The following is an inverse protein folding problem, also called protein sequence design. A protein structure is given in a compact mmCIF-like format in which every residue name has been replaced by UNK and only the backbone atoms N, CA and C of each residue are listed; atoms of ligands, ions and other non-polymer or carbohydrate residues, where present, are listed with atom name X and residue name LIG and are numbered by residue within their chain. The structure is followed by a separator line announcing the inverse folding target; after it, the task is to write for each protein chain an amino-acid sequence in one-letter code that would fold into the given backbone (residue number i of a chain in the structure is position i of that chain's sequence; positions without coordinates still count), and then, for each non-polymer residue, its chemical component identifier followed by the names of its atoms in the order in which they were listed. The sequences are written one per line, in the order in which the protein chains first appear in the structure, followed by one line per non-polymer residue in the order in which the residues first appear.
data_IF_801347161418
#
_entry.id   IF_801347161418
#
_cell.length_a   1.000
_cell.length_b   1.000
_cell.length_c   1.000
_cell.angle_alpha   90.00
_cell.angle_beta   90.00
_cell.angle_gamma   90.00
#
_symmetry.space_group_name_H-M   'P 1'
#
loop_
_entity.id
_entity.type
_entity.pdbx_description
1 polymer ?
#
# COMPACT_ATOMS: atom_id res chain seq x y z
N UNK A 1 -2.77 -47.12 10.39
CA UNK A 1 -1.59 -46.88 9.48
C UNK A 1 -0.95 -45.97 9.58
N UNK A 2 0.31 -45.39 9.74
CA UNK A 2 0.46 -44.01 10.34
C UNK A 2 0.79 -42.75 9.24
N UNK A 3 0.42 -42.16 8.88
CA UNK A 3 0.45 -40.96 8.09
C UNK A 3 2.00 -40.45 7.70
N UNK A 4 2.17 -40.45 6.40
CA UNK A 4 3.87 -40.29 5.88
C UNK A 4 3.73 -38.46 5.94
N UNK A 5 4.78 -38.76 6.70
CA UNK A 5 5.25 -37.17 6.38
C UNK A 5 5.92 -36.58 5.01
N UNK A 6 5.66 -35.83 4.70
CA UNK A 6 5.75 -35.26 3.48
C UNK A 6 7.23 -34.35 3.68
N UNK A 7 8.28 -35.18 3.37
CA UNK A 7 9.83 -34.63 3.31
C UNK A 7 9.54 -33.26 2.41
N UNK A 8 10.02 -32.26 3.05
CA UNK A 8 9.96 -31.12 1.56
C UNK A 8 11.37 -30.89 1.01
N UNK A 9 11.85 -31.37 0.03
CA UNK A 9 12.69 -31.32 -0.58
C UNK A 9 13.27 -29.84 -1.07
N UNK A 10 14.21 -29.50 -0.65
CA UNK A 10 14.98 -28.47 -1.33
C UNK A 10 14.87 -28.38 -2.26
N UNK A 11 14.01 -27.76 -3.23
CA UNK A 11 14.02 -27.39 -4.93
C UNK A 11 15.44 -26.51 -4.73
N UNK A 12 16.34 -26.21 -5.35
CA UNK A 12 17.58 -25.50 -5.88
C UNK A 12 16.77 -25.03 -7.62
N UNK A 13 15.59 -24.08 -7.28
CA UNK A 13 15.18 -22.82 -8.10
C UNK A 13 14.19 -22.11 -7.51
N UNK A 14 14.70 -20.67 -6.89
CA UNK A 14 14.12 -20.08 -5.84
C UNK A 14 12.54 -20.38 -6.48
N UNK A 15 12.04 -19.92 -5.26
CA UNK A 15 10.14 -19.75 -5.26
C UNK A 15 10.18 -18.00 -5.94
N UNK A 16 9.76 -17.91 -6.88
CA UNK A 16 9.42 -16.59 -7.63
C UNK A 16 8.34 -16.16 -7.52
N UNK A 17 7.56 -14.63 -6.81
CA UNK A 17 6.76 -13.67 -6.92
C UNK A 17 6.26 -13.34 -8.29
N UNK A 18 5.55 -13.89 -9.24
CA UNK A 18 5.10 -13.12 -10.02
C UNK A 18 4.21 -11.53 -9.69
N UNK A 19 4.74 -10.47 -9.69
CA UNK A 19 4.02 -9.62 -9.76
C UNK A 19 3.61 -8.51 -10.50
N UNK A 20 2.42 -8.16 -11.07
CA UNK A 20 1.68 -7.02 -11.97
C UNK A 20 1.90 -5.85 -11.29
N UNK A 21 1.86 -4.50 -12.31
CA UNK A 21 2.09 -3.44 -11.41
C UNK A 21 0.67 -2.75 -12.01
N UNK A 22 -0.38 -2.58 -11.02
CA UNK A 22 -1.36 -1.31 -11.85
C UNK A 22 -1.00 0.45 -11.32
N UNK A 23 -0.70 1.66 -12.54
CA UNK A 23 0.36 2.69 -12.17
C UNK A 23 1.20 2.63 -11.98
N UNK A 24 2.12 3.21 -13.05
CA UNK A 24 3.57 3.35 -12.65
C UNK A 24 4.43 4.81 -12.65
N UNK A 25 3.74 4.88 -11.10
CA UNK A 25 3.80 6.40 -10.54
C UNK A 25 5.30 6.08 -9.67
N UNK A 26 5.32 7.16 -8.89
CA UNK A 26 6.57 6.87 -7.92
C UNK A 26 6.50 5.75 -7.47
N UNK A 27 5.21 5.67 -6.61
CA UNK A 27 5.18 4.36 -5.66
C UNK A 27 6.25 3.09 -6.35
N UNK A 28 5.74 3.19 -7.47
CA UNK A 28 6.07 2.00 -8.19
C UNK A 28 7.43 1.96 -8.50
N UNK A 29 8.28 3.54 -8.47
CA UNK A 29 9.34 3.41 -8.87
C UNK A 29 9.98 3.04 -7.71
N UNK A 30 9.95 3.44 -6.91
CA UNK A 30 10.85 3.27 -5.55
C UNK A 30 10.58 2.00 -5.27
N UNK A 31 8.94 0.97 -5.59
CA UNK A 31 8.56 -0.45 -5.37
C UNK A 31 9.85 -1.30 -5.60
N UNK A 32 10.20 -1.09 -7.61
CA UNK A 32 11.28 -1.83 -8.43
C UNK A 32 12.56 -1.75 -8.07
N UNK A 33 12.59 0.29 -7.67
CA UNK A 33 14.05 0.01 -7.38
C UNK A 33 14.47 -0.42 -6.04
N UNK A 34 13.60 -0.95 -5.20
CA UNK A 34 13.90 -1.76 -3.83
C UNK A 34 14.39 -3.05 -4.10
N UNK A 35 13.58 -3.42 -4.72
CA UNK A 35 13.71 -4.84 -4.77
C UNK A 35 15.30 -5.01 -5.61
N UNK A 36 15.22 -3.54 -6.58
CA UNK A 36 16.59 -4.23 -7.43
C UNK A 36 17.93 -4.15 -6.43
N UNK A 37 17.59 -2.91 -5.66
CA UNK A 37 18.18 -2.56 -4.94
C UNK A 37 18.85 -3.52 -3.64
N UNK A 38 18.01 -3.71 -2.80
CA UNK A 38 18.15 -5.06 -1.77
C UNK A 38 18.44 -6.44 -2.48
N UNK A 39 18.39 -6.89 -3.66
CA UNK A 39 18.52 -8.29 -4.39
C UNK A 39 19.59 -9.04 -3.72
N UNK A 40 20.32 -8.58 -3.21
CA UNK A 40 21.74 -9.00 -2.48
C UNK A 40 21.76 -9.03 -1.02
N UNK A 41 21.04 -8.50 -0.37
CA UNK A 41 20.87 -8.68 1.00
C UNK A 41 20.62 -10.12 1.42
N UNK A 42 21.96 -9.96 2.54
CA UNK A 42 21.68 -11.23 3.67
C UNK A 42 20.70 -11.75 4.50
N UNK A 43 20.21 -12.82 4.64
CA UNK A 43 19.47 -13.24 5.72
C UNK A 43 20.50 -12.66 7.17
N UNK A 44 19.89 -11.81 7.81
CA UNK A 44 20.80 -10.93 8.90
C UNK A 44 21.15 -9.83 9.08
N UNK A 45 21.07 -9.32 7.69
CA UNK A 45 21.54 -7.96 7.29
C UNK A 45 19.92 -6.96 7.79
N UNK A 46 20.59 -5.60 8.57
CA UNK A 46 19.48 -5.21 9.35
C UNK A 46 18.62 -3.87 7.81
N UNK A 47 18.15 -4.12 7.33
CA UNK A 47 17.55 -3.29 6.08
C UNK A 47 16.15 -2.46 6.89
N UNK A 48 16.48 -1.15 6.63
CA UNK A 48 15.44 -0.22 6.86
C UNK A 48 14.29 -0.51 6.36
N UNK A 49 13.10 -0.47 6.81
CA UNK A 49 11.94 -0.65 6.24
C UNK A 49 11.47 -1.44 5.76
N UNK A 50 12.16 -3.06 5.86
CA UNK A 50 12.20 -3.93 5.75
C UNK A 50 11.67 -5.42 7.12
N UNK A 51 10.68 -5.64 6.95
CA UNK A 51 10.51 -6.58 8.46
C UNK A 51 11.84 -7.85 8.33
N UNK A 52 11.99 -8.17 7.54
CA UNK A 52 12.58 -9.74 6.87
C UNK A 52 13.18 -9.40 5.57
N UNK A 53 14.62 -9.97 5.72
CA UNK A 53 15.45 -10.28 4.56
C UNK A 53 14.75 -11.08 3.59
N UNK A 54 14.96 -12.67 4.20
CA UNK A 54 13.70 -13.60 4.05
C UNK A 54 12.18 -13.79 4.86
N UNK A 55 11.44 -13.88 4.17
CA UNK A 55 10.25 -13.60 4.91
C UNK A 55 9.10 -14.78 4.80
N UNK A 56 9.18 -15.63 5.61
CA UNK A 56 8.45 -17.05 5.40
C UNK A 56 8.96 -18.16 3.79
N UNK A 57 10.53 -17.51 3.69
CA UNK A 57 11.09 -18.71 2.95
C UNK A 57 10.72 -17.71 1.59
N UNK A 58 10.53 -16.33 1.26
CA UNK A 58 10.61 -15.87 0.65
C UNK A 58 11.82 -14.26 0.50
N UNK A 59 12.93 -14.35 -0.14
CA UNK A 59 13.58 -13.25 0.18
C UNK A 59 13.01 -12.06 -0.76
N UNK A 60 13.62 -10.77 -1.11
CA UNK A 60 13.28 -9.68 -1.35
C UNK A 60 13.91 -9.64 -3.34
N UNK A 61 14.81 -10.70 -3.47
CA UNK A 61 14.72 -10.95 -4.64
C UNK A 61 14.14 -12.12 -5.36
N UNK A 62 13.02 -12.91 -4.93
CA UNK A 62 12.46 -13.37 -5.13
C UNK A 62 10.84 -12.76 -5.56
N UNK A 63 10.68 -11.38 -5.75
CA UNK A 63 9.89 -10.54 -6.34
C UNK A 63 10.40 -10.30 -7.43
N UNK A 64 9.36 -10.60 -7.99
CA UNK A 64 9.54 -10.53 -10.17
C UNK A 64 8.80 -9.69 -10.33
N UNK A 65 9.03 -8.84 -11.22
CA UNK A 65 8.06 -8.31 -12.03
C UNK A 65 7.75 -8.62 -13.49
N UNK A 66 6.58 -8.67 -13.74
CA UNK A 66 5.28 -9.76 -14.71
C UNK A 66 5.26 -8.94 -16.20
N UNK A 67 4.33 -8.10 -15.19
CA UNK A 67 3.64 -7.02 -15.90
C UNK A 67 3.10 -5.47 -15.37
N UNK A 68 3.19 -4.79 -16.30
CA UNK A 68 2.67 -2.94 -16.11
C UNK A 68 2.01 -2.57 -16.78
N UNK A 69 0.84 -2.23 -16.10
CA UNK A 69 -0.65 -1.18 -16.69
C UNK A 69 -0.01 0.42 -15.96
N UNK A 70 -0.29 1.30 -17.28
CA UNK A 70 -0.37 2.74 -16.86
C UNK A 70 -1.36 2.96 -17.94
N UNK A 71 -1.15 4.41 -18.41
CA UNK A 71 -2.29 5.09 -19.06
C UNK A 71 -1.68 6.42 -19.45
N UNK A 72 -0.14 6.97 -18.89
CA UNK A 72 0.78 7.62 -19.52
C UNK A 72 1.25 7.20 -20.62
N UNK A 73 1.26 8.76 -21.90
CA UNK A 73 1.90 8.33 -23.09
C UNK A 73 3.31 8.08 -23.06
N UNK A 74 3.77 8.25 -21.82
CA UNK A 74 5.10 8.73 -21.10
C UNK A 74 5.56 7.45 -21.19
N UNK A 75 4.82 6.28 -20.78
CA UNK A 75 5.78 4.96 -20.14
C UNK A 75 4.79 4.24 -21.15
N UNK A 76 4.01 3.90 -21.49
CA UNK A 76 3.21 3.14 -22.21
C UNK A 76 3.95 2.57 -23.48
N UNK A 77 4.07 1.29 -23.16
CA UNK A 77 5.20 0.84 -24.75
C UNK A 77 6.52 1.15 -24.20
N UNK A 78 6.89 1.60 -23.54
CA UNK A 78 8.48 1.45 -22.66
C UNK A 78 8.36 0.46 -21.98
N UNK A 79 9.97 -0.05 -21.64
CA UNK A 79 9.99 -1.22 -20.97
C UNK A 79 10.02 -0.57 -19.24
N UNK A 80 10.18 -1.20 -17.98
CA UNK A 80 9.61 -0.65 -16.76
C UNK A 80 10.36 0.21 -16.54
N UNK A 81 11.83 -0.58 -16.42
CA UNK A 81 12.79 0.57 -16.20
C UNK A 81 13.14 1.66 -17.20
N UNK A 82 12.76 1.99 -17.78
CA UNK A 82 12.70 3.40 -18.45
C UNK A 82 11.52 4.36 -17.56
N UNK A 83 10.38 3.15 -17.92
CA UNK A 83 8.62 4.31 -17.35
C UNK A 83 8.84 4.28 -16.13
N UNK A 84 9.85 3.87 -14.74
CA UNK A 84 9.63 4.20 -13.52
C UNK A 84 10.48 5.57 -13.01
N UNK A 85 11.09 5.92 -14.57
CA UNK A 85 12.11 7.42 -14.35
C UNK A 85 11.48 8.16 -15.39
N UNK A 86 10.50 8.17 -15.72
CA UNK A 86 9.40 8.72 -16.95
C UNK A 86 9.03 9.80 -16.12
N UNK A 87 9.10 10.75 -16.79
CA UNK A 87 8.18 12.19 -15.96
C UNK A 87 6.46 11.64 -16.11
N UNK A 88 5.58 12.16 -15.09
CA UNK A 88 5.77 12.97 -14.51
C UNK A 88 6.61 12.48 -12.99
N UNK A 89 7.28 11.01 -13.09
CA UNK A 89 7.82 10.72 -11.96
C UNK A 89 8.70 11.28 -11.32
N UNK A 90 8.71 11.92 -10.06
CA UNK A 90 9.93 12.76 -9.63
C UNK A 90 10.40 12.07 -7.93
N UNK A 91 10.29 11.01 -7.79
CA UNK A 91 10.91 10.14 -6.49
C UNK A 91 12.26 9.90 -6.39
N UNK A 92 12.96 9.88 -5.15
CA UNK A 92 14.12 9.66 -5.03
C UNK A 92 14.88 8.61 -6.01
N UNK A 93 15.53 8.86 -6.66
CA UNK A 93 16.50 7.97 -7.53
C UNK A 93 17.59 7.26 -6.86
N UNK A 94 17.64 5.81 -6.18
CA UNK A 94 18.47 5.29 -5.44
C UNK A 94 19.36 3.75 -6.01
N UNK A 95 18.46 3.51 -6.88
CA UNK A 95 19.25 2.70 -7.61
C UNK A 95 18.87 2.41 -9.37
N UNK A 96 20.06 1.59 -10.03
CA UNK A 96 19.55 2.13 -11.77
C UNK A 96 18.89 0.53 -12.20
N UNK A 97 17.98 0.44 -12.02
CA UNK A 97 17.12 -0.63 -12.54
C UNK A 97 17.75 -1.62 -14.06
N UNK A 98 18.16 -2.23 -14.19
CA UNK A 98 18.46 -2.91 -15.58
C UNK A 98 17.19 -2.83 -16.50
N UNK A 99 17.31 -3.33 -17.94
CA UNK A 99 16.28 -3.66 -18.62
C UNK A 99 15.69 -4.41 -18.52
N UNK A 100 14.52 -4.51 -17.80
CA UNK A 100 12.93 -5.46 -17.43
C UNK A 100 13.10 -6.66 -18.75
N UNK A 101 12.87 -5.80 -19.84
CA UNK A 101 12.27 -6.86 -21.08
C UNK A 101 10.67 -6.33 -21.10
N UNK A 102 9.80 -5.81 -19.44
CA UNK A 102 8.66 -5.45 -19.72
C UNK A 102 8.39 -4.32 -20.28
N UNK A 103 7.35 -4.44 -21.15
CA UNK A 103 6.42 -3.51 -22.51
C UNK A 103 5.00 -3.19 -20.93
N UNK A 104 5.25 -1.92 -20.68
CA UNK A 104 4.14 -1.00 -20.00
C UNK A 104 2.77 -0.86 -20.70
N UNK A 105 2.01 -1.97 -20.25
CA UNK A 105 1.10 -1.93 -21.26
C UNK A 105 -0.12 -0.71 -21.19
N UNK A 106 -0.96 -0.83 -21.76
CA UNK A 106 -2.06 0.71 -21.90
C UNK A 106 -3.20 0.17 -21.24
N UNK A 107 -3.45 0.79 -19.73
CA UNK A 107 -4.00 0.28 -18.68
C UNK A 107 -6.07 1.11 -19.09
N UNK A 108 -6.35 1.21 -18.10
CA UNK A 108 -8.23 1.48 -18.25
C UNK A 108 -7.95 2.71 -17.70
N UNK A 109 -8.48 3.72 -18.00
CA UNK A 109 -8.50 4.79 -17.29
C UNK A 109 -9.50 5.09 -16.77
N UNK A 110 -11.17 5.33 -16.67
CA UNK A 110 -12.24 5.57 -16.20
C UNK A 110 -12.20 6.70 -15.08
N UNK A 111 -12.51 7.18 -14.16
CA UNK A 111 -11.87 7.87 -13.39
C UNK A 111 -11.11 8.17 -12.76
N UNK A 112 -10.07 7.41 -13.16
CA UNK A 112 -8.41 7.24 -12.91
C UNK A 112 -7.93 8.65 -13.30
N UNK A 113 -7.96 9.41 -14.06
CA UNK A 113 -7.34 10.98 -14.22
C UNK A 113 -8.69 11.68 -14.02
N UNK A 114 -7.94 13.08 -12.53
CA UNK A 114 -8.60 13.80 -12.38
C UNK A 114 -8.84 15.18 -12.88
N UNK A 115 -9.12 16.39 -13.35
CA UNK A 115 -9.17 17.54 -13.56
C UNK A 115 -7.57 18.32 -13.79
N UNK A 116 -6.48 18.13 -12.20
CA UNK A 116 -5.54 18.45 -12.18
C UNK A 116 -4.34 17.56 -12.78
N UNK A 117 -4.39 16.30 -12.62
CA UNK A 117 -4.02 14.97 -13.17
C UNK A 117 -3.80 15.29 -14.84
N UNK A 118 -4.81 15.69 -15.52
CA UNK A 118 -5.03 15.85 -16.99
C UNK A 118 -4.24 16.99 -17.27
N UNK A 119 -3.42 17.95 -16.35
CA UNK A 119 -2.64 18.55 -17.31
C UNK A 119 -1.16 18.06 -17.37
N UNK A 120 -0.67 17.39 -16.45
CA UNK A 120 0.51 16.62 -16.53
C UNK A 120 0.73 15.37 -16.87
N UNK A 121 -0.27 14.26 -17.02
CA UNK A 121 -0.55 12.97 -17.61
C UNK A 121 -1.20 12.83 -18.68
N UNK A 122 -0.58 12.65 -19.77
CA UNK A 122 -1.53 12.46 -21.37
C UNK A 122 -1.66 11.25 -21.63
N UNK A 123 -3.07 10.79 -21.70
CA UNK A 123 -3.30 9.39 -22.09
C UNK A 123 -2.87 8.96 -23.05
N UNK A 124 -2.16 7.45 -23.63
CA UNK A 124 -1.58 6.88 -24.57
C UNK A 124 -2.99 6.63 -25.49
N UNK A 125 -2.57 6.92 -26.76
CA UNK A 125 -3.36 6.46 -27.71
C UNK A 125 -3.59 4.80 -27.92
N UNK A 126 -4.64 4.37 -28.45
CA UNK A 126 -4.76 2.85 -28.56
C UNK A 126 -5.85 2.56 -27.47
N UNK A 127 -6.22 1.34 -27.34
CA UNK A 127 -7.33 0.71 -26.69
C UNK A 127 -6.47 0.10 -25.31
N UNK A 128 -7.67 0.07 -24.89
CA UNK A 128 -6.96 -0.59 -22.88
C UNK A 128 -6.44 -2.23 -23.65
N UNK A 129 -5.68 -2.70 -22.94
CA UNK A 129 -4.57 -4.09 -23.45
C UNK A 129 -5.57 -5.21 -22.74
N UNK A 130 -5.89 -6.22 -22.85
CA UNK A 130 -6.43 -7.28 -22.31
C UNK A 130 -5.78 -7.66 -20.79
N UNK A 131 -6.55 -7.01 -20.36
CA UNK A 131 -6.12 -7.13 -18.70
C UNK A 131 -5.76 -8.59 -18.29
N UNK A 132 -7.00 -9.45 -18.61
CA UNK A 132 -7.51 -10.82 -18.16
C UNK A 132 -5.75 -11.55 -18.62
N UNK A 133 -6.03 -11.57 -20.22
CA UNK A 133 -5.30 -12.16 -20.94
C UNK A 133 -3.43 -12.04 -20.59
N UNK A 134 -3.00 -10.58 -20.29
CA UNK A 134 -1.39 -10.16 -20.00
C UNK A 134 -1.80 -11.17 -18.59
N UNK A 135 -1.78 -11.08 -17.62
CA UNK A 135 -2.03 -11.85 -16.08
C UNK A 135 -1.93 -13.01 -15.88
N UNK A 136 -2.71 -13.51 -16.53
CA UNK A 136 -2.65 -15.35 -17.37
C UNK A 136 -1.57 -15.44 -18.17
N UNK A 137 -1.02 -14.86 -19.28
CA UNK A 137 0.22 -15.64 -19.95
C UNK A 137 1.68 -15.33 -18.76
N UNK A 138 1.28 -14.17 -18.42
CA UNK A 138 2.45 -13.84 -17.55
C UNK A 138 2.46 -14.97 -15.81
N UNK A 139 1.55 -15.56 -15.79
CA UNK A 139 1.41 -16.39 -14.83
C UNK A 139 1.38 -15.60 -13.56
N UNK A 140 0.98 -14.33 -13.57
CA UNK A 140 1.11 -13.26 -12.36
C UNK A 140 0.38 -13.78 -11.11
N UNK A 141 1.22 -13.99 -9.67
CA UNK A 141 0.49 -14.23 -8.46
C UNK A 141 -0.29 -13.17 -8.05
N UNK A 142 0.40 -11.95 -7.92
CA UNK A 142 -0.11 -11.17 -7.02
C UNK A 142 -0.21 -9.62 -8.30
N UNK A 143 -1.21 -8.51 -7.73
CA UNK A 143 -1.08 -7.56 -8.48
C UNK A 143 -1.20 -6.72 -7.50
N UNK A 144 -0.29 -5.65 -7.42
CA UNK A 144 -0.09 -4.52 -6.98
C UNK A 144 -0.74 -3.01 -7.30
N UNK A 145 -1.74 -2.36 -6.50
CA UNK A 145 -2.41 -1.47 -7.26
C UNK A 145 -2.09 0.19 -7.04
N UNK A 146 -1.66 0.88 -7.86
CA UNK A 146 -1.01 2.39 -7.27
C UNK A 146 -1.86 3.32 -8.26
N UNK A 147 -3.29 3.39 -8.52
CA UNK A 147 -4.05 3.92 -8.94
C UNK A 147 -4.09 5.36 -8.02
N UNK A 148 -4.71 6.13 -8.72
CA UNK A 148 -4.62 8.05 -8.21
C UNK A 148 -5.87 7.62 -7.26
N UNK A 149 -5.61 8.62 -6.18
CA UNK A 149 -6.76 8.82 -4.68
C UNK A 149 -7.66 9.32 -5.72
N UNK A 150 -9.21 8.92 -5.14
CA UNK A 150 -10.41 8.85 -6.18
C UNK A 150 -10.51 8.49 -7.69
N UNK A 151 -9.52 6.99 -7.58
CA UNK A 151 -10.00 6.30 -8.65
C UNK A 151 -10.67 5.24 -8.26
N UNK A 152 -12.58 5.77 -8.07
CA UNK A 152 -13.24 3.82 -7.44
C UNK A 152 -13.93 3.28 -8.87
N UNK A 153 -14.35 3.63 -9.81
CA UNK A 153 -14.50 3.31 -10.71
C UNK A 153 -13.62 2.25 -11.32
N UNK A 154 -12.54 2.73 -11.68
CA UNK A 154 -10.73 1.93 -12.42
C UNK A 154 -10.57 1.05 -11.48
N UNK A 155 -10.47 1.28 -9.60
CA UNK A 155 -9.97 0.45 -9.24
C UNK A 155 -10.77 -0.97 -9.23
N UNK A 156 -12.26 -0.60 -9.08
CA UNK A 156 -13.36 -1.71 -9.10
C UNK A 156 -13.04 -2.80 -10.38
N UNK A 157 -13.05 -1.90 -11.37
CA UNK A 157 -12.76 -2.35 -12.79
C UNK A 157 -11.63 -3.64 -12.90
N UNK A 158 -10.54 -2.92 -12.54
CA UNK A 158 -9.04 -3.57 -12.02
C UNK A 158 -9.37 -4.85 -10.74
N UNK A 159 -10.41 -4.89 -10.03
CA UNK A 159 -10.67 -6.25 -9.22
C UNK A 159 -11.33 -6.77 -10.37
N UNK A 160 -12.13 -6.75 -10.87
CA UNK A 160 -13.03 -7.64 -11.69
C UNK A 160 -11.88 -8.01 -12.43
N UNK A 161 -11.26 -7.65 -13.35
CA UNK A 161 -10.15 -8.17 -14.04
C UNK A 161 -9.09 -9.09 -13.08
N UNK A 162 -8.84 -8.40 -11.87
CA UNK A 162 -7.44 -9.36 -11.25
C UNK A 162 -8.79 -10.83 -10.35
N UNK A 163 -9.94 -10.74 -10.54
CA UNK A 163 -10.85 -11.70 -10.12
C UNK A 163 -10.70 -13.04 -11.54
N UNK A 164 -11.48 -11.99 -12.49
CA UNK A 164 -11.10 -13.34 -13.60
C UNK A 164 -9.93 -13.85 -14.11
N UNK A 165 -8.35 -13.06 -14.23
CA UNK A 165 -7.19 -13.54 -13.92
C UNK A 165 -7.05 -14.60 -13.09
N UNK A 166 -7.29 -14.68 -11.60
CA UNK A 166 -7.45 -15.58 -10.88
C UNK A 166 -6.06 -15.11 -9.63
N UNK A 167 -6.01 -13.78 -9.44
CA UNK A 167 -4.43 -13.12 -9.15
C UNK A 167 -4.78 -13.12 -7.77
N UNK A 168 -4.11 -12.57 -6.62
CA UNK A 168 -4.03 -12.29 -5.55
C UNK A 168 -3.78 -10.68 -6.22
N UNK A 169 -4.74 -10.11 -4.71
CA UNK A 169 -4.22 -8.49 -5.08
C UNK A 169 -3.96 -7.92 -3.76
N UNK A 170 -3.03 -6.87 -3.98
CA UNK A 170 -2.45 -5.64 -2.88
C UNK A 170 -3.34 -4.31 -3.46
N UNK A 171 -4.17 -3.89 -2.53
CA UNK A 171 -5.05 -2.42 -2.42
C UNK A 171 -3.71 -0.84 -1.62
N UNK A 172 -3.43 -0.54 -2.62
CA UNK A 172 -1.92 0.34 -1.89
C UNK A 172 -3.09 2.01 -1.73
N UNK A 173 -4.31 1.88 -2.70
CA UNK A 173 -4.94 3.07 -2.55
C UNK A 173 -6.14 3.21 -1.45
N UNK A 174 -7.26 4.40 -0.81
CA UNK A 174 -7.40 4.89 -0.14
C UNK A 174 -8.91 4.59 -0.90
N UNK A 175 -9.41 3.33 -2.09
CA UNK A 175 -10.32 3.16 -2.52
C UNK A 175 -10.91 1.91 -1.59
N UNK A 176 -12.13 1.25 -0.87
CA UNK A 176 -11.97 0.51 -0.16
C UNK A 176 -12.77 -0.72 -1.05
N UNK A 177 -11.93 -1.60 -0.76
CA UNK A 177 -11.61 -3.12 -1.62
C UNK A 177 -11.99 -4.37 -0.46
N UNK A 178 -10.47 -4.42 0.30
CA UNK A 178 -10.45 -5.21 1.12
C UNK A 178 -10.94 -5.45 2.42
N UNK A 179 -11.74 -4.00 2.67
CA UNK A 179 -12.62 -3.39 4.27
C UNK A 179 -14.09 -3.93 3.95
N UNK A 180 -14.51 -4.05 2.18
CA UNK A 180 -16.09 -4.20 2.05
C UNK A 180 -16.53 -5.38 1.94
N UNK A 181 -17.37 -5.88 2.73
CA UNK A 181 -17.93 -7.75 2.49
C UNK A 181 -17.98 -7.98 1.39
N UNK A 182 -19.01 -7.12 0.43
CA UNK A 182 -18.86 -7.44 -0.73
C UNK A 182 -17.52 -7.95 -1.40
N UNK A 183 -16.70 -7.63 -1.53
CA UNK A 183 -14.88 -8.02 -2.11
C UNK A 183 -14.95 -9.13 -1.09
N UNK A 184 -14.47 -8.99 -0.04
CA UNK A 184 -14.08 -10.24 0.96
C UNK A 184 -14.64 -11.96 0.74
N UNK A 185 -15.88 -11.50 0.23
CA UNK A 185 -16.87 -12.96 -0.52
C UNK A 185 -16.41 -13.09 -1.52
N UNK A 186 -16.13 -12.28 -2.45
CA UNK A 186 -15.80 -12.92 -4.16
C UNK A 186 -14.47 -13.36 -4.24
N UNK A 187 -13.25 -13.08 -3.35
CA UNK A 187 -12.35 -13.24 -2.95
C UNK A 187 -11.56 -14.55 -2.44
N UNK A 188 -12.90 -14.99 -1.67
CA UNK A 188 -12.37 -15.92 -0.69
C UNK A 188 -13.21 -17.10 -1.73
N UNK A 189 -14.40 -16.85 -2.25
CA UNK A 189 -15.05 -17.58 -2.78
C UNK A 189 -14.11 -18.40 -4.27
N UNK A 190 -13.23 -17.49 -5.07
CA UNK A 190 -12.26 -17.98 -5.59
C UNK A 190 -10.89 -18.73 -4.55
N UNK A 191 -10.90 -18.50 -3.78
CA UNK A 191 -9.41 -18.72 -2.98
C UNK A 191 -8.10 -17.71 -3.07
N UNK A 192 -8.69 -16.76 -2.82
CA UNK A 192 -7.69 -15.57 -3.18
C UNK A 192 -7.55 -14.58 -2.58
N UNK A 193 -6.20 -14.05 -1.97
CA UNK A 193 -6.22 -13.31 -0.91
C UNK A 193 -5.96 -11.76 -1.48
N UNK A 194 -6.21 -10.69 -0.39
CA UNK A 194 -6.53 -9.75 -1.02
C UNK A 194 -5.76 -9.10 0.69
N UNK A 195 -4.84 -8.47 0.15
CA UNK A 195 -4.76 -7.33 1.88
C UNK A 195 -4.83 -5.82 1.16
N UNK A 196 -5.43 -4.81 1.75
CA UNK A 196 -5.65 -3.35 1.83
C UNK A 196 -6.75 -2.87 2.84
N UNK A 197 -6.50 -2.01 2.82
CA UNK A 197 -6.76 -0.60 1.52
C UNK A 197 -5.57 0.71 2.41
N UNK A 198 -5.35 1.58 1.68
CA UNK A 198 -4.71 2.51 1.68
C UNK A 198 -3.14 1.68 2.96
N UNK A 199 -1.96 1.78 1.68
CA UNK A 199 -0.63 2.00 2.44
C UNK A 199 -0.32 2.62 3.36
N UNK A 200 0.60 2.10 4.36
CA UNK A 200 1.19 2.67 5.59
C UNK A 200 2.80 3.00 5.01
N UNK A 201 2.84 3.92 5.33
CA UNK A 201 5.05 4.23 5.47
C UNK A 201 5.24 4.05 6.54
N UNK A 202 6.60 3.76 6.62
CA UNK A 202 7.24 2.96 7.71
C UNK A 202 7.40 4.26 9.00
N UNK A 203 8.27 5.13 8.59
CA UNK A 203 8.07 6.10 9.77
C UNK A 203 7.57 7.62 8.70
N UNK A 204 5.39 7.82 9.31
CA UNK A 204 4.95 8.69 8.22
C UNK A 204 4.27 9.54 8.77
N UNK A 205 3.39 10.34 8.41
CA UNK A 205 2.73 11.51 9.20
C UNK A 205 1.28 10.47 9.90
N UNK A 206 0.72 9.54 9.03
CA UNK A 206 -0.22 8.83 9.97
C UNK A 206 0.26 7.71 11.03
N UNK A 207 1.47 7.25 10.89
CA UNK A 207 2.05 6.32 12.22
C UNK A 207 2.62 7.10 13.15
N UNK A 208 3.07 8.02 13.03
CA UNK A 208 3.34 9.15 14.07
C UNK A 208 2.15 9.38 14.60
N UNK A 209 0.92 10.16 13.88
CA UNK A 209 -0.01 10.72 14.60
C UNK A 209 -0.39 9.61 15.26
N UNK A 210 -0.97 8.03 14.94
CA UNK A 210 -1.27 7.22 15.93
C UNK A 210 -0.44 6.98 16.59
N UNK A 211 0.95 6.72 16.60
CA UNK A 211 1.68 6.52 17.96
C UNK A 211 1.67 7.43 19.11
N UNK A 212 1.42 9.04 18.99
CA UNK A 212 1.45 9.91 19.95
C UNK A 212 0.08 10.18 19.95
N UNK A 213 -0.93 9.76 19.54
CA UNK A 213 -2.30 9.43 20.34
C UNK A 213 -2.32 8.37 21.13
N UNK A 214 -2.04 7.37 20.60
CA UNK A 214 -1.42 6.23 21.62
C UNK A 214 -0.88 6.61 22.83
N UNK A 215 -0.01 6.93 22.73
CA UNK A 215 0.82 7.64 24.10
C UNK A 215 -0.01 8.50 25.14
N UNK A 216 -0.77 9.86 24.48
CA UNK A 216 -1.56 10.43 25.36
C UNK A 216 -2.67 9.47 26.23
N UNK A 217 -3.13 7.92 25.40
CA UNK A 217 -3.86 6.88 26.36
C UNK A 217 -3.20 6.50 26.98
N UNK A 218 -1.97 5.58 26.88
CA UNK A 218 -1.42 5.05 27.74
C UNK A 218 -0.37 5.86 28.72
N UNK A 219 -0.59 7.19 28.91
CA UNK A 219 -0.35 8.23 30.44
C UNK A 219 -1.16 8.96 30.94
N UNK A 220 -2.60 8.49 30.08
CA UNK A 220 -4.10 9.03 30.78
C UNK A 220 -4.28 10.60 30.60
N UNK A 221 -3.57 11.06 29.43
CA UNK A 221 -3.73 12.29 29.14
C UNK A 221 -5.35 12.34 28.24
N UNK A 222 -5.93 13.17 28.14
CA UNK A 222 -7.13 13.19 27.63
C UNK A 222 -6.58 13.88 26.14
N UNK A 223 -6.63 13.45 24.94
CA UNK A 223 -7.22 14.13 23.74
C UNK A 223 -7.74 15.04 23.26
N UNK A 224 -7.61 16.36 23.71
CA UNK A 224 -9.12 17.27 23.23
C UNK A 224 -9.85 17.43 21.44
N UNK A 225 -8.28 18.09 21.37
CA UNK A 225 -8.36 17.95 19.60
C UNK A 225 -6.78 18.63 19.16
N UNK A 226 -6.63 17.65 17.73
CA UNK A 226 -5.97 17.26 17.02
C UNK A 226 -6.09 17.92 15.72
N UNK A 227 -5.03 18.45 14.72
CA UNK A 227 -5.02 18.43 13.35
C UNK A 227 -3.52 17.28 13.11
N UNK A 228 -3.55 17.26 11.23
CA UNK A 228 -2.75 17.15 10.98
C UNK A 228 -2.73 17.29 9.11
N UNK A 229 -1.90 18.76 8.93
CA UNK A 229 -1.72 18.84 7.66
C UNK A 229 -0.71 18.16 6.40
N UNK A 230 -1.15 18.37 5.90
CA UNK A 230 0.19 17.17 4.64
C UNK A 230 0.39 17.75 3.31
N UNK A 231 1.11 18.27 3.20
CA UNK A 231 1.47 18.80 1.74
C UNK A 231 2.73 18.26 0.87
N UNK A 232 2.94 18.48 -0.27
CA UNK A 232 3.65 17.56 -1.26
C UNK A 232 4.16 18.20 -2.27
N UNK A 233 4.93 17.73 -3.28
CA UNK A 233 5.40 18.07 -4.76
C UNK A 233 4.61 17.17 -5.42
N UNK A 234 4.64 15.98 -5.01
CA UNK A 234 4.04 14.64 -6.28
C UNK A 234 2.93 15.03 -6.49
N UNK A 235 2.36 13.96 -7.92
CA UNK A 235 1.14 14.05 -8.64
C UNK A 235 0.09 13.69 -7.88
N UNK A 236 0.37 12.69 -6.46
CA UNK A 236 -1.04 12.29 -5.67
C UNK A 236 -1.59 13.79 -4.96
N UNK A 237 -0.21 14.73 -4.23
CA UNK A 237 -0.87 16.02 -3.54
C UNK A 237 -1.34 17.19 -5.53
N UNK A 238 -0.97 16.73 -6.27
CA UNK A 238 -1.96 17.62 -7.21
C UNK A 238 -2.94 16.79 -7.69
N UNK A 239 -3.16 15.72 -7.45
CA UNK A 239 -4.70 14.94 -7.53
C UNK A 239 -5.44 15.56 -6.51
N UNK A 240 -4.74 15.75 -5.49
CA UNK A 240 -5.54 16.17 -4.11
C UNK A 240 -5.93 17.37 -4.20
N UNK A 241 -6.06 18.38 -4.81
CA UNK A 241 -6.55 19.53 -5.15
C UNK A 241 -7.70 19.83 -5.25
N UNK A 242 -8.31 18.36 -6.26
CA UNK A 242 -9.29 17.83 -6.69
C UNK A 242 -10.26 17.38 -5.25
N UNK A 243 -10.62 18.37 -4.29
CA UNK A 243 -11.51 18.38 -3.48
C UNK A 243 -12.15 16.72 -3.33
N UNK A 244 -13.43 17.05 -4.20
CA UNK A 244 -14.26 15.78 -4.41
C UNK A 244 -13.91 14.59 -4.52
N UNK A 245 -12.48 14.16 -5.18
CA UNK A 245 -12.11 13.23 -5.11
C UNK A 245 -11.58 12.50 -3.94
N UNK A 246 -11.68 13.30 -2.44
CA UNK A 246 -11.12 13.16 -1.18
C UNK A 246 -11.85 12.15 -0.20
N UNK A 247 -12.65 12.04 -0.40
CA UNK A 247 -13.83 11.49 0.13
C UNK A 247 -13.35 10.17 1.11
N UNK A 248 -13.47 9.13 0.61
CA UNK A 248 -12.45 8.01 0.76
C UNK A 248 -11.46 8.45 1.63
N UNK A 249 -10.31 8.92 1.44
CA UNK A 249 -9.28 9.61 1.64
C UNK A 249 -9.00 10.08 3.12
N UNK A 250 -10.10 11.10 3.37
CA UNK A 250 -10.34 11.94 4.35
C UNK A 250 -10.67 10.58 5.74
N UNK A 251 -11.87 9.92 5.55
CA UNK A 251 -12.20 8.85 5.91
C UNK A 251 -11.17 7.84 7.17
N UNK A 252 -10.24 7.33 5.67
CA UNK A 252 -9.14 6.36 6.01
C UNK A 252 -7.93 6.61 6.92
N UNK A 253 -7.94 8.36 6.36
CA UNK A 253 -6.54 8.84 7.54
C UNK A 253 -7.13 9.44 8.68
N UNK A 254 -8.11 10.01 8.74
CA UNK A 254 -9.45 10.47 10.26
C UNK A 254 -9.42 8.81 11.21
N UNK A 255 -10.12 8.02 10.41
CA UNK A 255 -10.35 6.61 11.64
C UNK A 255 -8.68 5.96 11.50
N UNK A 256 -7.54 5.98 10.69
CA UNK A 256 -6.61 5.60 11.33
C UNK A 256 -5.77 6.14 12.66
N UNK A 257 -6.17 7.38 13.07
CA UNK A 257 -5.77 8.60 14.08
C UNK A 257 -6.72 8.16 15.54
N UNK A 258 -8.15 8.16 14.85
CA UNK A 258 -9.31 8.52 16.23
C UNK A 258 -9.12 6.64 16.58
N UNK A 259 -8.87 5.73 16.19
CA UNK A 259 -9.36 4.41 16.40
C UNK A 259 -8.08 4.13 17.58
N UNK A 260 -7.15 5.11 17.60
CA UNK A 260 -6.34 4.82 19.03
C UNK A 260 -6.99 5.34 20.40
N UNK A 261 -7.81 6.05 20.07
CA UNK A 261 -8.98 7.02 21.48
C UNK A 261 -9.91 5.73 21.60
N UNK A 262 -10.35 5.59 22.93
CA UNK A 262 -11.39 4.83 23.46
C UNK A 262 -12.44 5.92 23.49
N UNK A 263 -12.75 6.80 23.51
CA UNK A 263 -13.34 7.39 23.24
C UNK A 263 -13.58 8.82 22.11
N UNK A 264 -15.09 9.05 21.66
CA UNK A 264 -14.49 10.04 20.28
C UNK A 264 -14.58 11.34 20.61
N UNK A 265 -13.83 11.87 19.62
CA UNK A 265 -13.89 13.34 19.29
C UNK A 265 -14.55 13.75 18.65
N UNK A 266 -14.90 15.12 18.87
CA UNK A 266 -16.24 16.19 18.35
C UNK A 266 -15.65 16.13 16.73
N UNK A 267 -16.51 16.51 15.58
CA UNK A 267 -16.39 16.70 14.12
C UNK A 267 -15.15 17.64 14.14
N UNK A 268 -15.46 18.55 14.77
CA UNK A 268 -14.59 19.84 14.40
C UNK A 268 -13.17 20.28 15.51
N UNK A 269 -12.92 18.99 16.28
CA UNK A 269 -12.38 18.60 17.24
C UNK A 269 -10.61 17.91 16.47
N UNK A 270 -11.08 17.61 15.43
CA UNK A 270 -10.01 16.37 14.54
C UNK A 270 -10.14 16.96 13.58
N UNK A 271 -8.45 17.26 12.57
CA UNK A 271 -8.59 17.18 11.15
C UNK A 271 -7.63 16.66 10.66
N UNK A 272 -7.33 15.74 9.77
CA UNK A 272 -6.83 15.11 9.04
C UNK A 272 -7.14 15.33 7.64
N UNK A 273 -5.85 15.76 6.55
CA UNK A 273 -6.06 15.76 5.40
C UNK A 273 -5.13 16.27 4.75
N UNK A 274 -4.68 16.32 3.72
CA UNK A 274 -3.84 16.64 2.67
C UNK A 274 -4.30 18.63 2.69
N UNK A 275 -3.69 19.36 2.82
CA UNK A 275 -3.30 20.55 2.85
C UNK A 275 -3.26 21.41 1.61
N UNK A 276 -2.23 21.11 1.14
CA UNK A 276 -1.62 21.63 -0.37
C UNK A 276 -0.32 21.13 -1.59
N UNK A 277 -0.19 21.60 -2.14
CA UNK A 277 0.19 20.63 -3.36
C UNK A 277 1.97 22.36 -3.69
N UNK A 278 2.91 21.81 -3.75
CA UNK A 278 4.52 22.59 -4.02
C UNK A 278 5.15 21.87 -5.02
N UNK A 279 5.25 22.41 -5.89
CA UNK A 279 5.82 21.22 -7.27
C UNK A 279 7.74 21.22 -6.93
N UNK A 280 8.03 22.30 -6.20
CA UNK A 280 9.61 22.04 -6.03
C UNK A 280 9.74 20.66 -4.95
N UNK A 281 8.60 20.61 -4.21
CA UNK A 281 8.96 19.34 -3.40
C UNK A 281 9.29 18.43 -3.65
N UNK A 282 8.73 18.35 -4.77
CA UNK A 282 9.23 17.06 -5.57
C UNK A 282 7.67 15.69 -4.84
N UNK A 283 9.18 14.51 -4.57
CA UNK A 283 8.20 13.47 -4.12
C UNK A 283 8.69 13.57 -2.43
N UNK A 284 8.46 14.67 -2.13
CA UNK A 284 8.78 15.00 -0.34
C UNK A 284 7.53 15.14 0.04
N UNK A 285 7.11 14.67 1.04
CA UNK A 285 6.19 15.24 1.84
C UNK A 285 6.62 15.94 3.41
N UNK A 286 5.66 17.03 3.55
CA UNK A 286 5.47 17.82 5.10
C UNK A 286 4.37 17.50 5.75
N UNK A 287 4.34 16.90 7.04
CA UNK A 287 3.37 16.74 7.89
C UNK A 287 3.82 17.74 9.26
N UNK A 288 2.99 18.59 9.68
CA UNK A 288 2.44 19.52 10.81
C UNK A 288 1.24 18.79 11.31
N UNK A 289 1.43 17.90 12.16
CA UNK A 289 0.72 17.33 13.74
C UNK A 289 0.67 18.30 14.92
N UNK A 290 -0.41 18.98 14.96
CA UNK A 290 -0.67 19.58 16.58
C UNK A 290 -1.48 18.50 17.06
N UNK A 291 -0.91 18.36 18.68
CA UNK A 291 -2.28 17.47 19.32
C UNK A 291 -2.21 18.47 20.72
N UNK A 292 -3.19 18.77 21.17
CA UNK A 292 -3.80 19.55 22.75
C UNK A 292 -4.90 18.65 23.71
N UNK A 293 -4.04 18.44 24.46
CA UNK A 293 -4.81 17.67 25.56
C UNK A 293 -4.72 18.30 27.12
N UNK A 294 -5.41 17.60 28.03
CA UNK A 294 -5.69 17.99 29.58
C UNK A 294 -4.85 16.83 30.17
N UNK A 295 -4.12 17.85 31.13
CA UNK A 295 -3.51 16.51 32.38
C UNK A 295 -3.78 16.81 33.59
N UNK A 296 -3.18 16.21 34.62
CA UNK A 296 -3.71 16.77 35.84
C UNK A 296 -3.89 17.29 36.52
N UNK A 297 -5.52 18.10 37.00
CA UNK A 297 -5.70 19.16 37.54
C UNK A 297 -6.19 19.83 36.48
N UNK A 298 -6.58 19.30 35.41
CA UNK A 298 -6.90 20.14 33.98
C UNK A 298 -5.59 21.56 33.25
N UNK A 299 -4.94 20.70 33.78
CA UNK A 299 -3.43 21.74 32.56
C UNK A 299 -3.40 21.34 31.62
N UNK A 300 -3.36 22.11 30.90
CA UNK A 300 -3.01 21.52 29.45
C UNK A 300 -1.30 21.50 28.90
N UNK A 301 -1.64 20.36 28.00
CA UNK A 301 -0.71 20.24 27.35
C UNK A 301 -0.65 19.95 25.73
N UNK A 302 0.39 20.38 25.26
CA UNK A 302 0.25 20.65 23.57
C UNK A 302 1.61 20.15 23.23
N UNK A 303 1.53 18.98 22.08
CA UNK A 303 2.38 18.85 21.38
C UNK A 303 2.12 19.15 19.92
N UNK A 304 3.74 19.46 19.60
CA UNK A 304 3.74 19.91 17.89
C UNK A 304 4.88 19.05 17.62
N UNK A 305 4.63 18.22 16.25
CA UNK A 305 5.29 17.87 15.31
C UNK A 305 5.44 18.22 13.88
N UNK A 306 6.74 18.40 13.18
CA UNK A 306 7.12 18.22 12.06
C UNK A 306 7.62 17.27 11.43
N UNK A 307 7.69 16.85 10.71
CA UNK A 307 7.82 15.57 9.54
C UNK A 307 8.26 15.92 8.41
N UNK A 308 9.05 15.66 7.73
CA UNK A 308 9.93 15.78 6.30
C UNK A 308 10.10 14.44 5.78
N UNK A 309 9.66 13.65 4.86
CA UNK A 309 9.72 12.16 4.42
C UNK A 309 10.11 12.44 2.29
N UNK A 310 10.57 11.67 2.17
CA UNK A 310 10.44 11.34 0.75
C UNK A 310 9.58 9.90 0.44
N UNK A 311 8.56 10.19 0.07
CA UNK A 311 7.25 9.73 0.21
C UNK A 311 6.88 8.64 -0.64
N UNK A 312 7.34 8.18 -1.51
CA UNK A 312 7.65 6.84 -1.72
C UNK A 312 8.15 5.96 -1.73
N UNK A 313 9.25 6.43 -1.47
CA UNK A 313 10.55 4.99 -0.66
C UNK A 313 10.22 4.96 0.70
N UNK A 314 9.35 5.63 1.17
CA UNK A 314 9.01 5.45 2.56
C UNK A 314 7.95 4.37 2.62
N UNK A 315 6.91 4.08 1.57
CA UNK A 315 6.13 2.81 1.47
C UNK A 315 6.79 1.42 0.62
N UNK A 316 7.83 1.60 0.14
CA UNK A 316 8.12 0.75 -0.81
C UNK A 316 8.34 -0.74 -0.01
N UNK A 317 9.61 -0.73 0.84
CA UNK A 317 9.72 -1.78 2.21
C UNK A 317 8.08 -2.49 2.54
N UNK A 318 7.68 -1.80 3.12
CA UNK A 318 5.77 -2.23 3.26
C UNK A 318 5.20 -2.86 2.01
N UNK A 319 5.36 -2.43 0.80
CA UNK A 319 4.64 -3.26 0.35
C UNK A 319 5.54 -4.33 -0.67
N UNK A 320 6.84 -4.44 -0.46
CA UNK A 320 7.76 -5.83 -0.69
C UNK A 320 6.97 -6.62 0.32
N UNK A 321 6.70 -6.75 1.64
CA UNK A 321 6.37 -7.19 2.46
C UNK A 321 5.36 -7.89 2.46
N UNK A 322 3.96 -7.14 1.73
CA UNK A 322 3.08 -7.26 1.58
C UNK A 322 3.12 -8.01 0.95
N UNK A 323 3.32 -8.30 -0.18
CA UNK A 323 3.72 -8.93 -1.81
C UNK A 323 4.09 -10.28 -1.16
N UNK A 324 5.19 -10.63 -0.34
CA UNK A 324 5.58 -11.72 0.47
C UNK A 324 4.50 -12.31 1.54
N UNK A 325 3.87 -11.75 1.98
CA UNK A 325 2.93 -11.61 3.20
C UNK A 325 1.78 -12.45 2.32
N UNK A 326 1.10 -12.13 0.92
CA UNK A 326 -0.02 -12.46 -0.30
C UNK A 326 0.12 -13.52 -0.58
N UNK A 327 1.96 -13.86 -0.98
CA UNK A 327 1.78 -14.67 -1.65
C UNK A 327 1.98 -16.17 -0.38
N UNK A 328 2.07 -15.57 0.56
CA UNK A 328 2.41 -16.95 1.55
C UNK A 328 0.73 -17.45 2.23
N UNK A 329 -0.24 -16.14 1.53
CA UNK A 329 -1.59 -16.93 1.80
C UNK A 329 -2.05 -17.67 0.67
N UNK A 330 -1.13 -17.39 -0.36
CA UNK A 330 -1.86 -18.29 -1.94
C UNK A 330 -1.01 -19.62 -1.25
N UNK A 331 0.36 -19.90 -1.13
CA UNK A 331 0.60 -21.17 -1.14
C UNK A 331 0.21 -21.60 0.18
N UNK A 332 -0.57 -21.16 1.11
CA UNK A 332 -1.41 -22.06 2.08
C UNK A 332 -3.30 -22.28 1.87
N UNK A 333 -2.99 -21.88 1.05
CA UNK A 333 -4.96 -21.67 0.34
C UNK A 333 -6.01 -20.90 0.94
N UNK A 334 -5.02 -19.80 1.69
CA UNK A 334 -5.89 -18.72 2.26
C UNK A 334 -6.83 -17.91 1.26
N UNK A 335 -8.22 -17.66 0.96
CA UNK A 335 -9.07 -16.55 0.67
C UNK A 335 -9.45 -15.39 1.40
N UNK A 336 -9.95 -14.56 0.52
CA UNK A 336 -10.05 -13.31 1.42
C UNK A 336 -9.45 -12.19 1.97
N UNK A 337 -9.71 -11.27 2.68
CA UNK A 337 -8.87 -10.39 3.20
C UNK A 337 -7.64 -11.38 4.53
N UNK A 338 -6.76 -10.77 4.38
CA UNK A 338 -5.87 -11.33 5.35
C UNK A 338 -5.74 -10.09 6.69
N UNK A 339 -5.97 -10.43 7.24
CA UNK A 339 -6.51 -9.42 8.49
C UNK A 339 -4.99 -9.07 9.24
N UNK A 340 -3.81 -9.67 9.84
CA UNK A 340 -2.79 -9.30 10.56
C UNK A 340 -1.62 -8.50 9.51
N UNK A 341 -1.79 -8.72 8.00
CA UNK A 341 -0.91 -8.25 6.98
C UNK A 341 -1.68 -6.54 6.58
N UNK A 342 -3.19 -6.93 6.53
CA UNK A 342 -3.97 -5.43 6.07
C UNK A 342 -3.53 -4.80 7.46
N UNK A 343 -3.57 -5.11 8.41
CA UNK A 343 -3.85 -4.51 10.19
C UNK A 343 -2.86 -3.56 10.22
N UNK A 344 -1.44 -4.24 10.03
CA UNK A 344 0.04 -3.51 10.03
C UNK A 344 0.49 -2.99 8.95
N UNK A 345 -0.17 -3.44 7.32
CA UNK A 345 0.60 -2.91 6.54
C UNK A 345 -0.01 -1.39 5.93
N UNK A 346 -1.82 -1.63 6.48
CA UNK A 346 -2.25 -0.52 5.30
C UNK A 346 -3.34 0.48 6.67
N UNK A 347 -4.02 1.54 6.10
CA UNK A 347 -4.25 2.49 7.02
C UNK A 347 -5.75 2.85 7.26
N UNK A 348 -6.43 1.59 5.94
CA UNK A 348 -7.57 1.33 6.15
C UNK A 348 -8.02 -0.27 5.94
N UNK A 349 -7.39 -1.25 7.19
CA UNK A 349 -7.84 -2.09 7.60
C UNK A 349 -9.16 -2.99 6.92
N UNK A 350 -9.83 -4.20 7.37
CA UNK A 350 -11.24 -4.32 7.57
C UNK A 350 -10.89 -4.32 9.15
N UNK A 351 -10.15 -4.03 9.94
CA UNK A 351 -10.24 -4.49 11.55
C UNK A 351 -9.01 -3.54 11.71
N UNK A 352 -9.01 -2.63 12.72
CA UNK A 352 -7.96 -1.61 12.91
C UNK A 352 -7.53 -2.73 14.00
N UNK A 353 -6.12 -2.26 14.20
CA UNK A 353 -5.45 -2.85 15.48
C UNK A 353 -4.23 -1.92 15.86
N UNK A 354 -3.89 -2.38 16.99
CA UNK A 354 -2.63 -0.94 17.48
C UNK A 354 -1.34 -1.63 16.74
N UNK A 355 -0.63 -0.67 16.61
CA UNK A 355 0.30 -1.27 15.61
C UNK A 355 1.41 -2.35 15.98
N UNK A 356 1.93 -2.01 17.43
CA UNK A 356 2.61 -3.31 17.94
C UNK A 356 1.93 -4.70 18.08
N UNK A 357 0.24 -5.13 18.06
CA UNK A 357 -0.31 -5.83 18.00
C UNK A 357 -0.73 -6.39 16.80
N UNK A 358 -0.38 -5.47 16.24
CA UNK A 358 -0.24 -6.09 14.61
C UNK A 358 0.60 -6.55 13.97
N UNK A 359 1.94 -5.62 14.10
CA UNK A 359 3.29 -6.37 14.33
C UNK A 359 3.08 -7.66 14.57
N UNK A 360 3.28 -8.05 15.56
CA UNK A 360 3.10 -9.20 16.53
C UNK A 360 2.29 -10.60 15.63
N UNK A 361 0.95 -9.86 15.18
CA UNK A 361 0.01 -10.72 14.32
C UNK A 361 1.02 -10.86 13.11
N UNK A 362 1.46 -10.20 11.91
CA UNK A 362 1.96 -10.17 11.53
C UNK A 362 3.02 -11.46 11.46
N UNK A 363 3.91 -11.40 12.67
CA UNK A 363 5.14 -12.33 12.72
C UNK A 363 4.58 -14.01 13.52
N UNK A 364 3.35 -13.80 13.96
CA UNK A 364 2.40 -15.12 13.92
C UNK A 364 1.67 -15.22 13.06
N UNK A 365 1.24 -14.67 12.02
CA UNK A 365 1.34 -15.15 10.41
C UNK A 365 2.23 -15.81 9.84
N UNK A 366 3.44 -15.10 9.42
CA UNK A 366 4.42 -15.11 8.82
C UNK A 366 4.88 -17.12 9.49
N UNK A 367 4.93 -17.42 10.98
CA UNK A 367 5.28 -18.16 11.52
C UNK A 367 3.80 -19.46 10.80
N UNK A 368 2.74 -19.10 10.44
CA UNK A 368 1.66 -20.06 10.38
C UNK A 368 0.78 -20.12 11.43
N UNK A 369 1.25 -19.37 12.11
CA UNK A 369 0.42 -19.76 13.68
C UNK A 369 -0.97 -18.84 13.95
N UNK A 370 -1.03 -17.95 13.18
CA UNK A 370 -2.27 -16.81 12.41
C UNK A 370 -2.50 -17.10 11.13
N UNK A 371 -3.67 -17.15 11.18
CA UNK A 371 -3.89 -17.41 9.53
C UNK A 371 -5.61 -17.07 9.56
N UNK A 372 -5.87 -16.09 10.22
CA UNK A 372 -7.22 -15.14 10.47
C UNK A 372 -7.20 -14.29 9.15
N UNK A 373 -8.48 -13.99 8.35
CA UNK A 373 -8.92 -13.93 7.26
C UNK A 373 -10.48 -14.11 7.34
N UNK A 374 -10.61 -13.13 6.60
CA UNK A 374 -11.98 -12.49 6.35
C UNK A 374 -12.68 -12.74 5.15
N UNK A 375 -14.00 -13.75 5.25
CA UNK A 375 -14.48 -13.98 3.85
C UNK A 375 -16.08 -12.91 3.73
N UNK A 376 -16.11 -11.95 4.48
CA UNK A 376 -17.23 -11.63 4.44
C UNK A 376 -18.03 -12.16 5.09
N UNK A 377 -19.83 -11.62 5.56
CA UNK A 377 -20.95 -12.26 5.39
C UNK A 377 -21.57 -11.92 4.70
N UNK A 378 -22.41 -13.29 4.34
CA UNK A 378 -23.31 -13.77 3.52
C UNK A 378 -24.78 -12.39 3.89
#
# INVERSE_FOLDING_TARGET
MPAKKRTTSSRAGGRKIRVAIIGVGNCASSLVQGVHYYRNAKPGDPIPGIMHVDLGGYHIRDVEFVAAFDVDKNKVGKDLADAIYAKPNNTYRFADVPKTGIKVSRGMTHDGIGKYLSKVVIKAPGETADIVKILRDTKTDVVVSYLPVGSEEATKWYVEQVLEAGCAFINCIPVFIAREPYWQKRFAAKGLPIIGDDIKSQVGATITHRVLTRLFMDRGVRLDRTYQLNFGGNTDFLNMLERERLESKKISKTNAVTSMLDYPLAPDDVHVGPSDYVPWLLDRKWCYIRMEGTTFGDVPLNVEVKLEVWDSPNSAGVVIDAIRCCKLALDRGLGGTIVAPSAYFMKSPPRQIHDDKAREGVEAYIKGSDQTTLAGKA
#
